data_IF_649442777753
#
_entry.id   IF_649442777753
#
_cell.length_a   1.000
_cell.length_b   1.000
_cell.length_c   1.000
_cell.angle_alpha   90.00
_cell.angle_beta   90.00
_cell.angle_gamma   90.00
#
_symmetry.space_group_name_H-M   'P 1'
#
loop_
_entity.id
_entity.type
_entity.pdbx_description
1 polymer ?
#
# COMPACT_ATOMS: atom_id res chain seq x y z
N UNK A 1 11.23 -6.41 -31.97
CA UNK A 1 12.39 -7.34 -31.06
C UNK A 1 11.68 -7.32 -29.59
N UNK A 2 11.80 -5.86 -29.20
CA UNK A 2 11.89 -6.03 -27.46
C UNK A 2 10.48 -6.65 -26.95
N UNK A 3 9.49 -6.82 -27.53
CA UNK A 3 8.32 -7.12 -26.96
C UNK A 3 7.70 -8.53 -26.88
N UNK A 4 8.86 -9.66 -27.58
CA UNK A 4 9.07 -10.88 -27.55
C UNK A 4 9.72 -11.59 -26.41
N UNK A 5 11.30 -10.96 -26.07
CA UNK A 5 11.86 -10.61 -24.82
C UNK A 5 11.37 -10.82 -23.76
N UNK A 6 10.24 -9.55 -23.49
CA UNK A 6 9.25 -9.37 -22.26
C UNK A 6 8.64 -10.21 -22.31
N UNK A 7 7.87 -11.17 -23.04
CA UNK A 7 6.65 -11.80 -22.65
C UNK A 7 7.42 -13.02 -22.03
N UNK A 8 8.81 -13.76 -22.60
CA UNK A 8 9.63 -14.61 -21.59
C UNK A 8 9.99 -14.30 -20.54
N UNK A 9 10.44 -13.60 -20.42
CA UNK A 9 11.16 -12.63 -19.19
C UNK A 9 9.97 -12.31 -17.59
N UNK A 10 8.88 -12.64 -18.53
CA UNK A 10 7.63 -12.10 -17.67
C UNK A 10 7.54 -12.51 -16.33
N UNK A 11 7.60 -14.58 -16.55
CA UNK A 11 7.45 -14.71 -15.16
C UNK A 11 8.30 -14.33 -14.01
N UNK A 12 9.59 -14.92 -14.33
CA UNK A 12 10.82 -14.24 -13.29
C UNK A 12 10.95 -12.58 -12.97
N UNK A 13 9.98 -11.45 -13.39
CA UNK A 13 9.98 -10.32 -12.69
C UNK A 13 8.96 -9.80 -11.58
N UNK A 14 9.28 -8.96 -10.77
CA UNK A 14 9.01 -9.07 -9.42
C UNK A 14 7.51 -8.75 -9.47
N UNK A 15 6.43 -9.16 -8.77
CA UNK A 15 5.13 -8.21 -8.44
C UNK A 15 5.15 -7.38 -7.76
N UNK A 16 4.43 -5.97 -7.69
CA UNK A 16 4.35 -5.18 -7.37
C UNK A 16 3.07 -4.81 -6.71
N UNK A 17 2.56 -4.26 -5.56
CA UNK A 17 1.57 -4.33 -4.38
C UNK A 17 1.54 -2.89 -3.86
N UNK A 18 0.15 -2.19 -4.06
CA UNK A 18 0.11 -1.15 -2.99
C UNK A 18 -0.95 -1.73 -2.00
N UNK A 19 -0.66 -1.24 -0.77
CA UNK A 19 -1.54 -1.59 0.47
C UNK A 19 -1.71 -0.19 0.80
N UNK A 20 -3.08 0.40 1.04
CA UNK A 20 -3.35 1.17 1.93
C UNK A 20 -3.94 0.27 2.98
N UNK A 21 -3.79 0.93 4.67
CA UNK A 21 -4.38 0.99 5.05
C UNK A 21 -5.09 2.20 6.42
N UNK A 22 -6.25 1.83 6.42
CA UNK A 22 -7.10 3.05 7.02
C UNK A 22 -6.89 2.54 8.60
N UNK A 23 -6.72 3.22 9.31
CA UNK A 23 -7.27 2.83 11.18
C UNK A 23 -8.56 3.86 11.61
N UNK A 24 -9.52 2.89 12.00
CA UNK A 24 -10.61 3.17 12.28
C UNK A 24 -10.31 3.40 14.22
N UNK A 25 -10.60 4.82 14.70
CA UNK A 25 -10.22 4.34 16.07
C UNK A 25 -11.43 4.79 16.70
N UNK A 26 -12.07 3.88 17.49
CA UNK A 26 -13.43 4.22 18.39
C UNK A 26 -13.13 3.85 19.51
N UNK A 27 -13.15 5.12 20.50
CA UNK A 27 -13.34 5.05 21.99
C UNK A 27 -13.89 3.56 22.42
N UNK A 28 -13.29 3.19 23.74
CA UNK A 28 -13.21 1.86 24.43
C UNK A 28 -13.31 0.50 23.67
N UNK A 29 -12.81 0.44 22.38
CA UNK A 29 -12.87 -0.43 21.41
C UNK A 29 -11.55 -0.75 20.58
N UNK A 30 -10.93 -1.85 20.39
CA UNK A 30 -9.72 -2.10 19.79
C UNK A 30 -9.48 -1.15 18.43
N UNK A 31 -8.63 -0.85 17.80
CA UNK A 31 -8.09 -0.20 16.58
C UNK A 31 -8.22 -1.09 15.75
N UNK A 32 -9.29 -0.71 14.25
CA UNK A 32 -9.70 -1.29 13.44
C UNK A 32 -8.69 -0.79 12.38
N UNK A 33 -7.76 -1.81 11.48
CA UNK A 33 -7.36 -1.91 10.62
C UNK A 33 -7.88 -2.06 9.28
N UNK A 34 -8.57 -1.41 8.47
CA UNK A 34 -8.86 -1.80 7.14
C UNK A 34 -7.92 -1.94 6.22
N UNK A 35 -7.33 -2.95 5.67
CA UNK A 35 -6.28 -2.88 4.15
C UNK A 35 -7.39 -3.22 3.05
N UNK A 36 -6.43 -2.35 1.66
CA UNK A 36 -7.28 -2.43 0.67
C UNK A 36 -5.87 -2.72 -0.13
N UNK A 37 -5.41 -3.92 -0.69
CA UNK A 37 -4.80 -4.21 -1.38
C UNK A 37 -4.96 -4.10 -3.03
N UNK A 38 -4.24 -3.50 -3.42
CA UNK A 38 -3.96 -3.07 -4.79
C UNK A 38 -2.83 -3.92 -5.45
N UNK A 39 -3.19 -5.39 -6.59
CA UNK A 39 -1.51 -5.88 -7.18
C UNK A 39 -1.38 -5.90 -8.27
N UNK A 40 -0.39 -5.38 -8.92
CA UNK A 40 0.13 -5.13 -9.87
C UNK A 40 0.36 -6.46 -10.46
N UNK A 41 0.61 -6.60 -12.27
CA UNK A 41 1.46 -7.58 -12.80
C UNK A 41 2.81 -7.41 -12.75
N UNK A 42 3.49 -8.49 -12.91
CA UNK A 42 4.98 -8.65 -12.82
C UNK A 42 5.61 -7.84 -13.76
N UNK A 43 6.31 -7.16 -13.44
CA UNK A 43 7.32 -6.15 -13.62
C UNK A 43 6.38 -4.40 -14.19
N UNK A 44 5.93 -3.93 -13.31
CA UNK A 44 4.86 -3.17 -13.28
C UNK A 44 5.47 -2.25 -12.42
N UNK A 45 6.39 -1.66 -12.35
CA UNK A 45 7.15 -1.21 -11.16
C UNK A 45 6.89 0.34 -11.30
N UNK A 46 6.57 1.02 -12.72
CA UNK A 46 6.56 2.29 -12.96
C UNK A 46 5.05 2.31 -12.76
N UNK A 47 4.03 1.73 -13.44
CA UNK A 47 2.49 1.72 -13.00
C UNK A 47 2.48 1.75 -11.19
N UNK A 48 3.29 0.90 -10.54
CA UNK A 48 3.02 0.77 -8.97
C UNK A 48 3.58 1.94 -8.51
N UNK A 49 4.45 2.42 -8.69
CA UNK A 49 5.14 3.91 -8.50
C UNK A 49 4.41 5.21 -9.04
N UNK A 50 3.60 5.27 -10.10
CA UNK A 50 2.70 6.50 -10.07
C UNK A 50 1.48 6.36 -9.75
N UNK A 51 1.20 4.71 -9.49
CA UNK A 51 -0.62 4.61 -8.72
C UNK A 51 0.03 5.31 -6.97
N UNK A 52 1.07 5.03 -6.50
CA UNK A 52 1.56 4.84 -5.28
C UNK A 52 1.56 6.09 -4.83
N UNK A 53 2.01 7.37 -5.99
CA UNK A 53 2.33 9.06 -5.52
C UNK A 53 1.06 9.24 -5.97
N UNK A 54 -0.24 8.76 -6.77
CA UNK A 54 -1.14 9.35 -7.15
C UNK A 54 -2.24 9.03 -5.69
N UNK A 55 -1.97 7.90 -5.37
CA UNK A 55 -2.63 7.82 -3.92
C UNK A 55 -2.24 9.08 -2.99
N UNK A 56 -0.89 8.66 -2.45
CA UNK A 56 -0.36 9.91 -1.43
C UNK A 56 -0.23 11.26 -1.81
N UNK A 57 -0.48 11.47 -3.18
CA UNK A 57 -0.59 12.89 -2.89
C UNK A 57 -2.32 13.01 -2.79
N UNK A 58 -3.17 12.57 -2.83
CA UNK A 58 -4.78 12.72 -3.34
C UNK A 58 -5.05 13.30 -2.42
N UNK A 59 -5.99 14.08 -2.24
CA UNK A 59 -6.33 15.08 -1.15
C UNK A 59 -7.42 14.01 -0.26
N UNK A 60 -8.37 13.34 -0.87
CA UNK A 60 -9.16 12.15 0.13
C UNK A 60 -8.25 11.15 0.61
N UNK A 61 -6.62 10.98 0.41
CA UNK A 61 -6.44 10.02 1.50
C UNK A 61 -5.59 10.94 2.85
N UNK A 62 -5.35 12.65 2.59
CA UNK A 62 -5.69 13.14 3.73
C UNK A 62 -6.09 13.57 4.81
N UNK A 63 -7.91 13.56 3.63
CA UNK A 63 -8.35 13.66 4.96
C UNK A 63 -9.30 12.29 5.62
N UNK A 64 -9.03 11.19 4.86
CA UNK A 64 -9.26 9.81 5.33
C UNK A 64 -8.41 9.81 6.40
N UNK A 65 -7.29 10.71 7.21
CA UNK A 65 -6.02 10.30 8.06
C UNK A 65 -7.28 9.77 9.72
N UNK A 66 -6.77 8.48 10.39
CA UNK A 66 -4.75 8.23 10.36
C UNK A 66 -5.16 6.85 9.15
N UNK A 67 -4.28 7.45 8.23
CA UNK A 67 -3.76 5.96 7.42
C UNK A 67 -2.09 6.39 7.02
N UNK A 68 -2.51 4.55 6.37
CA UNK A 68 -0.62 4.36 5.62
C UNK A 68 -0.75 4.03 4.41
N UNK A 69 0.20 3.51 3.87
CA UNK A 69 0.59 3.90 2.29
C UNK A 69 1.84 2.62 2.36
N UNK A 70 1.37 1.78 1.53
CA UNK A 70 2.60 0.76 1.83
C UNK A 70 2.60 0.46 0.06
N UNK A 71 3.69 0.98 -0.67
CA UNK A 71 4.59 0.21 -1.70
C UNK A 71 5.55 -1.30 -1.61
N UNK A 72 4.66 -2.27 -2.21
CA UNK A 72 5.70 -3.52 -1.59
C UNK A 72 6.54 -4.50 -3.13
N UNK A 73 7.19 -4.63 -3.00
CA UNK A 73 7.96 -5.84 -4.12
C UNK A 73 8.52 -6.69 -3.46
N UNK A 74 7.68 -8.08 -4.19
CA UNK A 74 7.86 -9.63 -3.47
C UNK A 74 7.39 -9.43 -2.35
N UNK A 75 6.10 -8.87 -2.10
CA UNK A 75 6.56 -8.76 -0.03
C UNK A 75 7.12 -7.66 0.55
N UNK A 76 8.03 -7.56 -0.08
CA UNK A 76 8.83 -6.46 1.30
C UNK A 76 8.34 -4.79 0.90
N UNK A 77 8.39 -4.64 1.52
CA UNK A 77 8.02 -3.05 1.29
C UNK A 77 9.17 -1.83 0.94
N UNK A 78 8.71 -1.06 0.08
CA UNK A 78 10.26 -0.71 -0.78
C UNK A 78 9.69 1.21 -0.57
N UNK A 79 8.19 1.44 -0.38
CA UNK A 79 8.08 2.97 0.03
C UNK A 79 7.20 2.84 0.96
N UNK A 80 6.90 3.86 2.02
CA UNK A 80 5.96 3.70 3.35
C UNK A 80 5.46 5.32 3.57
N UNK A 81 4.28 5.70 2.86
CA UNK A 81 3.79 6.86 3.63
C UNK A 81 2.83 7.00 4.62
N UNK A 82 2.99 7.86 5.47
CA UNK A 82 2.09 8.05 7.21
C UNK A 82 1.28 9.23 7.01
N UNK A 83 0.31 8.95 7.40
CA UNK A 83 -0.59 10.37 6.92
C UNK A 83 -1.58 9.84 8.61
N UNK A 84 -1.19 11.25 9.36
CA UNK A 84 -1.40 11.57 10.77
C UNK A 84 -1.08 10.66 11.50
N UNK A 85 -1.09 10.65 12.84
CA UNK A 85 -0.69 10.24 14.10
C UNK A 85 -0.55 8.29 13.90
N UNK A 86 -0.32 7.39 13.03
CA UNK A 86 -0.42 6.75 13.13
C UNK A 86 0.90 5.45 13.90
N UNK A 87 1.56 6.47 14.22
CA UNK A 87 2.65 5.63 14.92
C UNK A 87 2.24 5.34 16.81
N UNK A 88 1.57 6.45 16.65
CA UNK A 88 0.79 6.64 18.19
C UNK A 88 0.17 5.62 18.30
N UNK A 89 -1.01 5.18 17.10
CA UNK A 89 -2.13 3.98 17.10
C UNK A 89 -1.30 3.15 16.95
N UNK A 90 0.15 3.03 16.59
CA UNK A 90 0.68 1.42 16.76
C UNK A 90 0.48 0.71 17.98
N UNK A 91 0.76 2.00 18.79
CA UNK A 91 0.97 1.56 20.21
C UNK A 91 -0.11 0.74 20.79
N UNK A 92 -1.09 0.77 20.17
CA UNK A 92 -2.46 0.15 20.92
C UNK A 92 -2.44 -0.96 20.20
N UNK A 93 -3.69 -2.03 20.59
CA UNK A 93 -3.77 -3.09 20.18
C UNK A 93 -4.22 -2.97 18.68
N UNK A 94 -3.67 -2.91 17.69
CA UNK A 94 -4.87 -3.48 16.23
C UNK A 94 -5.19 -4.28 15.97
N UNK A 95 -6.50 -4.35 15.81
CA UNK A 95 -6.82 -5.65 14.90
C UNK A 95 -7.32 -5.32 13.36
N UNK A 96 -6.50 -6.18 12.31
CA UNK A 96 -6.28 -6.07 11.28
C UNK A 96 -7.52 -6.82 10.94
N UNK A 97 -8.77 -6.56 9.82
CA UNK A 97 -9.94 -7.03 8.89
C UNK A 97 -8.99 -7.05 7.51
N UNK A 98 -8.51 -8.26 7.31
CA UNK A 98 -7.80 -8.60 5.97
C UNK A 98 -8.52 -8.81 4.84
#
# INVERSE_FOLDING_TARGET
>A
MKKLLKKVMKPFLPTYEVVCTNYHVIPGHPINGNQSKHKFEKGASEDARKFYVKVVNSDLTKTMAPMEVHLKKRGRIIEKSEFGPVNELKKFKIVYKG
#
